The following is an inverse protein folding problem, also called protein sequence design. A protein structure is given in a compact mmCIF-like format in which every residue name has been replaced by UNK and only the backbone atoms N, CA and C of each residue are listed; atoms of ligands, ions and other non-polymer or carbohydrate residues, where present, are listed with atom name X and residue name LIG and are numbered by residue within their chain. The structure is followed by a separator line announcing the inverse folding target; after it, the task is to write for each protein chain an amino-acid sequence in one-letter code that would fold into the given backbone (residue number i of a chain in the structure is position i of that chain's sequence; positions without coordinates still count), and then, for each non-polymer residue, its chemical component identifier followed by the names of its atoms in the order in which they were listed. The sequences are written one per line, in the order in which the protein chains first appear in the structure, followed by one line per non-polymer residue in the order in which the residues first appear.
data_IF_096706362867
#
_entry.id   IF_096706362867
#
_cell.length_a   1.000
_cell.length_b   1.000
_cell.length_c   1.000
_cell.angle_alpha   90.00
_cell.angle_beta   90.00
_cell.angle_gamma   90.00
#
_symmetry.space_group_name_H-M   'P 1'
#
loop_
_entity.id
_entity.type
_entity.pdbx_description
1 polymer ?
#
# COMPACT_ATOMS: atom_id res chain seq x y z
N UNK A 1 14.86 0.37 -8.77
CA UNK A 1 15.02 1.29 -6.88
C UNK A 1 14.41 -0.10 -5.88
N UNK A 2 15.08 0.12 -5.18
CA UNK A 2 14.30 -1.08 -3.93
C UNK A 2 13.42 -0.44 -2.54
N UNK A 3 13.36 -1.05 -2.05
CA UNK A 3 12.25 -0.72 -1.22
C UNK A 3 12.57 0.29 -0.26
N UNK A 4 13.83 0.31 0.02
CA UNK A 4 14.62 1.67 1.35
C UNK A 4 14.02 2.71 0.40
N UNK A 5 14.35 2.64 -0.75
CA UNK A 5 14.89 3.96 -1.55
C UNK A 5 13.51 4.35 -1.92
N UNK A 6 12.65 3.84 -2.24
CA UNK A 6 10.57 4.59 -2.23
C UNK A 6 10.73 5.12 -1.10
N UNK A 7 11.04 4.08 0.17
CA UNK A 7 10.77 5.03 1.55
C UNK A 7 11.69 5.93 1.41
N UNK A 8 12.70 5.81 1.42
CA UNK A 8 13.47 7.57 1.40
C UNK A 8 12.86 8.42 0.58
N UNK A 9 12.47 8.45 -0.58
CA UNK A 9 12.01 8.86 -1.81
C UNK A 9 10.81 9.77 -0.91
N UNK A 10 9.78 8.66 -0.68
CA UNK A 10 8.45 9.23 -0.16
C UNK A 10 8.46 10.03 1.20
N UNK A 11 9.81 9.48 1.91
CA UNK A 11 9.99 10.32 3.52
C UNK A 11 10.18 12.10 2.65
N UNK A 12 10.83 12.04 1.72
CA UNK A 12 12.02 13.30 1.28
C UNK A 12 10.93 14.23 0.43
N UNK A 13 10.15 13.40 -0.77
CA UNK A 13 8.59 14.05 -1.22
C UNK A 13 7.77 13.21 -1.28
N UNK A 14 6.66 12.96 -0.32
CA UNK A 14 5.37 12.21 -0.35
C UNK A 14 4.78 12.11 -1.47
N UNK A 15 4.49 13.35 -2.69
CA UNK A 15 3.69 12.78 -3.50
C UNK A 15 4.52 12.16 -4.69
N UNK A 16 5.83 12.13 -4.86
CA UNK A 16 6.43 11.41 -5.81
C UNK A 16 6.52 10.22 -5.34
N UNK A 17 6.82 10.12 -3.95
CA UNK A 17 7.12 8.52 -3.44
C UNK A 17 6.69 8.02 -3.26
N UNK A 18 5.34 8.49 -2.99
CA UNK A 18 3.84 7.43 -2.86
C UNK A 18 3.57 7.33 -4.43
N UNK A 19 3.45 7.83 -5.35
CA UNK A 19 3.52 7.60 -6.51
C UNK A 19 4.13 6.48 -7.40
N UNK A 20 5.77 6.48 -6.95
CA UNK A 20 6.52 5.21 -7.29
C UNK A 20 6.43 3.87 -6.33
N UNK A 21 5.90 3.98 -5.13
CA UNK A 21 5.51 3.15 -4.62
C UNK A 21 3.94 2.14 -5.10
N UNK A 22 3.38 3.41 -6.12
CA UNK A 22 2.02 2.51 -6.40
C UNK A 22 2.12 2.78 -7.43
N UNK A 23 2.86 2.66 -8.25
CA UNK A 23 3.50 1.98 -9.40
C UNK A 23 4.50 0.81 -9.20
N UNK A 24 4.50 0.56 -8.42
CA UNK A 24 5.51 -0.34 -8.17
C UNK A 24 4.51 -1.65 -7.81
N UNK A 25 3.63 -1.59 -6.84
CA UNK A 25 2.79 -2.06 -5.72
C UNK A 25 1.53 -2.34 -6.39
N UNK A 26 0.86 -1.11 -6.70
CA UNK A 26 -0.32 -1.13 -6.98
C UNK A 26 -1.26 -2.29 -7.65
N UNK A 27 -0.64 -2.91 -9.17
CA UNK A 27 -1.26 -3.85 -9.39
C UNK A 27 -1.26 -5.09 -8.64
N UNK A 28 -0.12 -5.51 -8.00
CA UNK A 28 -0.29 -6.47 -7.14
C UNK A 28 -0.92 -6.51 -5.84
N UNK A 29 -1.08 -5.25 -5.55
CA UNK A 29 -2.36 -5.12 -4.27
C UNK A 29 -3.51 -4.98 -4.37
N UNK A 30 -3.88 -4.75 -5.82
CA UNK A 30 -5.14 -4.96 -6.13
C UNK A 30 -6.05 -6.32 -6.30
N UNK A 31 -4.60 -6.81 -7.02
CA UNK A 31 -4.97 -8.07 -7.40
C UNK A 31 -5.26 -9.03 -5.90
N UNK A 32 -4.12 -8.85 -4.97
CA UNK A 32 -4.62 -9.19 -3.77
C UNK A 32 -5.65 -8.69 -2.90
N UNK A 33 -6.15 -7.61 -3.01
CA UNK A 33 -7.59 -7.14 -2.68
C UNK A 33 -8.43 -7.96 -3.28
N UNK A 34 -8.68 -7.90 -4.27
CA UNK A 34 -9.54 -8.57 -5.28
C UNK A 34 -9.53 -10.32 -4.59
N UNK A 35 -8.72 -10.92 -4.82
CA UNK A 35 -8.58 -12.14 -4.55
C UNK A 35 -9.10 -12.27 -2.79
N UNK A 36 -9.28 -11.93 -2.18
CA UNK A 36 -10.11 -11.58 -1.10
C UNK A 36 -11.69 -11.14 -1.17
N UNK A 37 -12.13 -9.92 -1.66
CA UNK A 37 -13.08 -9.00 -1.59
C UNK A 37 -14.45 -10.02 -2.87
N UNK A 38 -13.54 -10.63 -3.82
CA UNK A 38 -14.17 -10.91 -5.32
C UNK A 38 -14.99 -9.67 -5.77
N UNK A 39 -14.86 -8.43 -5.35
CA UNK A 39 -15.25 -7.77 -6.14
C UNK A 39 -14.61 -6.62 -6.25
N UNK A 40 -14.56 -5.69 -7.48
CA UNK A 40 -13.73 -5.45 -8.52
C UNK A 40 -13.60 -3.81 -7.85
N UNK A 41 -14.97 -3.42 -7.93
CA UNK A 41 -15.14 -2.16 -6.83
C UNK A 41 -14.33 -2.14 -5.31
N UNK A 42 -14.76 -3.21 -4.55
CA UNK A 42 -14.35 -3.16 -3.45
C UNK A 42 -12.94 -3.13 -3.49
N UNK A 43 -12.12 -3.83 -3.71
CA UNK A 43 -11.05 -4.00 -4.09
C UNK A 43 -10.07 -2.47 -4.63
N UNK A 44 -10.69 -1.64 -5.03
CA UNK A 44 -10.60 -0.48 -5.71
C UNK A 44 -10.22 0.15 -4.51
N UNK A 45 -11.95 0.48 -3.94
CA UNK A 45 -11.88 1.10 -2.75
C UNK A 45 -10.96 0.68 -1.68
N UNK A 46 -10.30 -0.64 -1.22
CA UNK A 46 -9.62 -1.33 -0.15
C UNK A 46 -7.95 -0.82 -0.87
N UNK A 47 -7.76 -0.87 -1.99
CA UNK A 47 -6.46 -0.30 -2.25
C UNK A 47 -6.41 1.22 -1.92
N UNK A 48 -7.09 1.52 -2.61
CA UNK A 48 -7.60 3.23 -2.36
C UNK A 48 -7.09 3.75 -0.88
N UNK A 49 -7.89 3.08 -0.02
CA UNK A 49 -7.52 3.43 1.43
C UNK A 49 -6.37 2.71 2.35
N UNK A 50 -5.61 2.33 1.53
CA UNK A 50 -4.39 1.26 1.64
C UNK A 50 -2.92 2.16 1.69
N UNK A 51 -3.53 3.40 0.26
CA UNK A 51 -2.51 3.94 0.31
C UNK A 51 -2.64 5.48 0.90
N UNK A 52 -4.01 5.64 1.26
CA UNK A 52 -4.19 6.44 2.52
C UNK A 52 -3.79 6.68 3.58
N UNK A 53 -3.63 5.12 4.07
CA UNK A 53 -3.45 5.01 5.12
C UNK A 53 -1.53 4.75 5.10
N UNK A 54 -1.01 4.39 4.05
CA UNK A 54 0.28 4.38 3.40
C UNK A 54 1.23 5.67 3.48
N UNK A 55 0.26 6.69 3.32
CA UNK A 55 0.73 8.17 3.38
C UNK A 55 0.83 8.96 4.86
N UNK A 56 0.16 8.20 5.51
CA UNK A 56 -0.57 8.95 6.73
C UNK A 56 0.26 8.12 7.88
N UNK A 57 1.20 7.19 7.34
CA UNK A 57 2.24 5.96 8.23
C UNK A 57 3.24 5.15 7.59
N UNK A 58 3.64 5.84 6.75
CA UNK A 58 5.21 5.10 6.52
C UNK A 58 6.30 5.50 7.46
N UNK A 59 6.39 6.84 7.66
CA UNK A 59 7.55 7.71 8.58
C UNK A 59 7.31 6.36 10.01
N UNK A 60 6.42 6.06 10.20
CA UNK A 60 6.10 4.44 11.29
C UNK A 60 7.15 3.01 10.66
N UNK A 61 7.02 2.97 9.35
CA UNK A 61 8.04 1.88 9.07
C UNK A 61 9.19 2.03 9.22
N UNK A 62 9.83 0.61 10.62
CA UNK A 62 11.17 0.85 11.15
C UNK A 62 12.33 0.23 10.26
N UNK A 63 11.40 -0.72 9.21
CA UNK A 63 12.72 -1.20 8.13
C UNK A 63 12.20 -1.13 6.79
N UNK A 64 12.81 0.35 6.51
CA UNK A 64 12.64 0.62 4.42
C UNK A 64 12.93 -0.38 4.05
N UNK A 65 13.65 -1.71 4.59
CA UNK A 65 13.57 -2.81 3.06
C UNK A 65 12.77 -4.07 3.31
N UNK A 66 11.55 -3.48 4.70
CA UNK A 66 10.34 -4.64 4.79
C UNK A 66 9.19 -4.02 4.04
N UNK A 67 9.23 -2.95 2.99
CA UNK A 67 8.07 -2.23 3.03
C UNK A 67 7.20 -3.31 2.36
N UNK A 68 7.31 -3.90 1.53
CA UNK A 68 6.84 -4.90 0.66
C UNK A 68 5.38 -5.75 1.96
N UNK A 69 6.39 -6.58 2.71
CA UNK A 69 5.29 -6.95 3.71
C UNK A 69 4.40 -5.91 4.63
N UNK A 70 4.97 -4.83 4.97
CA UNK A 70 4.19 -3.95 5.44
C UNK A 70 2.73 -3.64 4.24
N UNK A 71 3.05 -3.24 3.54
CA UNK A 71 1.90 -2.46 2.40
C UNK A 71 0.96 -3.92 2.22
N UNK A 72 1.21 -5.31 2.46
CA UNK A 72 0.33 -6.11 2.37
C UNK A 72 -0.34 -6.36 3.47
N UNK A 73 -0.06 -5.90 4.81
CA UNK A 73 -0.62 -5.99 6.10
C UNK A 73 -1.90 -5.22 6.08
N UNK A 74 -1.28 -3.73 5.70
CA UNK A 74 -2.01 -2.75 5.59
C UNK A 74 -3.21 -3.00 4.09
N UNK A 75 -3.02 -3.61 3.37
CA UNK A 75 -4.27 -4.23 2.37
C UNK A 75 -5.20 -5.39 3.02
N UNK A 76 -4.56 -6.16 3.78
CA UNK A 76 -5.09 -7.06 4.42
C UNK A 76 -5.94 -6.74 5.26
N UNK A 77 -5.72 -5.44 6.32
CA UNK A 77 -6.32 -4.95 7.31
C UNK A 77 -7.70 -4.29 6.81
N UNK A 78 -7.30 -3.33 5.60
CA UNK A 78 -8.45 -2.52 4.86
C UNK A 78 -9.28 -3.87 3.99
N UNK A 79 -9.47 -4.47 3.75
CA UNK A 79 -10.38 -5.68 2.74
C UNK A 79 -10.61 -6.32 3.72
N UNK A 80 -10.22 -6.28 5.02
CA UNK A 80 -10.79 -7.43 6.24
C UNK A 80 -12.36 -6.12 6.71
N UNK A 81 -12.12 -4.49 6.25
CA UNK A 81 -12.76 -3.54 7.33
C UNK A 81 -13.99 -3.70 5.66
N UNK A 82 -14.06 -3.88 5.00
CA UNK A 82 -15.31 -3.65 3.72
C UNK A 82 -15.31 -5.17 3.91
N UNK A 83 -15.04 -6.36 4.79
CA UNK A 83 -15.81 -7.47 4.87
C UNK A 83 -17.22 -7.37 6.18
N UNK A 84 -17.27 -6.73 6.57
CA UNK A 84 -17.98 -6.24 7.93
C UNK A 84 -19.48 -5.42 7.27
#
# INVERSE_FOLDING_TARGET
MNDAALVGLALTNPQQGVAAIYDRYGTSLFNYCYSILRSQADAGDALQESFVTVMGKLSQLRDPEKLRPWLYAIARNQCFKQHR
#
